data_IF_335126959228
#
_entry.id   IF_335126959228
#
_cell.length_a   1.000
_cell.length_b   1.000
_cell.length_c   1.000
_cell.angle_alpha   90.00
_cell.angle_beta   90.00
_cell.angle_gamma   90.00
#
_symmetry.space_group_name_H-M   'P 1'
#
loop_
_entity.id
_entity.type
_entity.pdbx_description
1 polymer ?
#
# COMPACT_ATOMS: atom_id res chain seq x y z
N UNK A 1 -21.48 -15.88 28.46
CA UNK A 1 -20.40 -16.49 27.61
C UNK A 1 -20.06 -15.36 26.88
N UNK A 2 -18.61 -15.07 26.10
CA UNK A 2 -18.42 -14.15 25.11
C UNK A 2 -16.73 -15.12 24.43
N UNK A 3 -17.29 -15.36 23.02
CA UNK A 3 -16.15 -16.24 22.57
C UNK A 3 -15.28 -15.10 21.75
N UNK A 4 -13.96 -15.41 21.73
CA UNK A 4 -13.01 -14.81 21.05
C UNK A 4 -13.31 -14.54 18.78
N UNK A 5 -12.99 -13.83 18.36
CA UNK A 5 -13.63 -13.54 16.72
C UNK A 5 -12.03 -13.01 16.34
N UNK A 6 -11.73 -13.69 15.17
CA UNK A 6 -10.88 -13.15 14.37
C UNK A 6 -11.72 -12.24 12.97
N UNK A 7 -10.95 -11.03 12.61
CA UNK A 7 -11.80 -10.69 11.55
C UNK A 7 -10.57 -10.89 10.44
N UNK A 8 -10.86 -11.43 9.47
CA UNK A 8 -10.00 -11.52 8.41
C UNK A 8 -10.54 -10.75 6.97
N UNK A 9 -10.19 -9.70 6.54
CA UNK A 9 -10.63 -9.35 5.25
C UNK A 9 -10.73 -9.63 3.93
N UNK A 10 -11.07 -9.32 3.09
CA UNK A 10 -11.13 -9.93 1.79
C UNK A 10 -9.94 -9.14 0.62
N UNK A 11 -10.16 -8.93 -0.25
CA UNK A 11 -8.57 -8.23 -1.06
C UNK A 11 -9.50 -6.71 -0.87
N UNK A 12 -8.38 -5.65 -1.04
CA UNK A 12 -8.70 -3.99 -0.97
C UNK A 12 -9.02 -4.18 0.80
N UNK A 13 -9.04 -4.99 1.35
CA UNK A 13 -10.20 -5.01 2.58
C UNK A 13 -9.50 -4.40 4.12
N UNK A 14 -8.06 -4.21 3.57
CA UNK A 14 -7.25 -3.44 5.01
C UNK A 14 -6.68 -2.47 4.44
N UNK A 15 -6.14 -1.99 5.42
CA UNK A 15 -5.25 -0.32 5.13
C UNK A 15 -3.90 -0.66 4.75
N UNK A 16 -3.27 -0.54 3.68
CA UNK A 16 -2.05 -0.32 3.71
C UNK A 16 -0.69 1.03 3.70
N UNK A 17 0.23 0.74 3.45
CA UNK A 17 1.24 1.59 3.95
C UNK A 17 2.05 1.82 3.01
N UNK A 18 3.14 2.62 2.69
CA UNK A 18 3.87 2.66 1.68
C UNK A 18 5.27 3.73 2.08
N UNK A 19 6.61 3.15 2.34
CA UNK A 19 7.54 4.05 2.06
C UNK A 19 8.27 3.89 1.20
N UNK A 20 9.00 5.09 0.63
CA UNK A 20 9.75 5.52 -0.66
C UNK A 20 11.09 5.71 -0.31
N UNK A 21 12.12 4.88 -1.63
CA UNK A 21 13.10 5.29 -1.57
C UNK A 21 13.59 5.07 -2.92
N UNK A 22 13.05 5.85 -4.01
CA UNK A 22 13.04 5.42 -5.82
C UNK A 22 14.33 6.24 -6.12
N UNK A 23 14.78 5.39 -7.21
CA UNK A 23 15.71 6.13 -7.96
C UNK A 23 15.12 7.24 -9.29
N UNK A 24 14.04 6.56 -9.36
CA UNK A 24 13.39 6.76 -11.15
C UNK A 24 11.75 6.63 -10.77
N UNK A 25 10.89 7.80 -11.62
CA UNK A 25 9.59 7.63 -11.29
C UNK A 25 8.76 8.44 -12.48
N UNK A 26 7.29 7.33 -12.86
CA UNK A 26 6.89 7.50 -14.20
C UNK A 26 6.60 9.42 -14.36
N UNK A 27 6.60 9.98 -13.61
CA UNK A 27 5.99 11.49 -14.22
C UNK A 27 6.92 12.48 -12.69
N UNK A 28 6.97 13.66 -13.42
CA UNK A 28 8.13 14.43 -11.87
C UNK A 28 7.14 14.82 -11.18
N UNK A 29 6.17 14.70 -11.24
CA UNK A 29 4.89 14.77 -9.61
C UNK A 29 4.90 13.55 -8.83
N UNK A 30 5.60 12.46 -9.13
CA UNK A 30 5.72 11.39 -8.31
C UNK A 30 6.38 11.43 -7.19
N UNK A 31 6.71 11.32 -5.94
CA UNK A 31 6.89 11.42 -4.99
C UNK A 31 8.05 10.14 -4.87
N UNK A 32 9.84 10.50 -5.34
CA UNK A 32 10.42 9.55 -5.16
C UNK A 32 11.14 9.08 -3.63
N UNK A 33 10.58 10.06 -2.67
CA UNK A 33 10.72 9.67 -0.86
C UNK A 33 10.27 9.79 -0.26
N UNK A 34 10.24 8.90 0.86
CA UNK A 34 9.16 9.76 1.87
C UNK A 34 9.75 9.55 3.40
N UNK A 35 9.84 10.51 3.96
CA UNK A 35 10.77 10.16 5.43
C UNK A 35 10.24 8.59 6.21
N UNK A 36 8.53 8.81 6.25
CA UNK A 36 8.10 7.55 7.20
C UNK A 36 6.82 7.17 6.46
N UNK A 37 6.45 6.23 6.88
CA UNK A 37 5.22 5.38 6.54
C UNK A 37 4.16 6.25 5.97
N UNK A 38 3.29 5.93 4.59
CA UNK A 38 2.28 6.86 4.71
C UNK A 38 1.08 6.08 4.29
N UNK A 39 0.25 6.37 4.23
CA UNK A 39 -1.48 5.66 3.80
C UNK A 39 -0.94 5.68 2.50
N UNK A 40 -1.42 4.38 1.78
CA UNK A 40 -1.13 4.05 0.36
C UNK A 40 -2.29 3.71 -0.30
N UNK A 41 -3.41 2.88 1.11
CA UNK A 41 -4.58 2.61 0.82
C UNK A 41 -5.20 2.08 1.86
N UNK A 42 -6.54 2.62 1.83
CA UNK A 42 -7.42 3.65 0.82
C UNK A 42 -6.56 5.06 1.01
N UNK A 43 -6.20 5.51 -0.26
CA UNK A 43 -6.26 6.99 -0.34
C UNK A 43 -6.70 7.61 -1.72
N UNK A 44 -7.88 8.61 -1.38
CA UNK A 44 -8.68 9.10 -2.33
C UNK A 44 -7.93 9.87 -3.21
N UNK A 45 -6.65 10.97 -2.58
CA UNK A 45 -5.85 11.34 -3.37
C UNK A 45 -4.91 10.67 -4.50
N UNK A 46 -4.40 9.92 -3.96
CA UNK A 46 -3.59 8.57 -5.20
C UNK A 46 -4.60 8.45 -5.82
N UNK A 47 -5.55 8.51 -5.84
CA UNK A 47 -6.67 7.98 -7.02
C UNK A 47 -6.97 8.87 -8.34
N UNK A 48 -6.43 10.00 -8.10
CA UNK A 48 -6.60 11.51 -9.30
C UNK A 48 -6.08 10.92 -10.34
N UNK A 49 -6.70 11.59 -11.14
CA UNK A 49 -5.61 11.44 -12.55
C UNK A 49 -4.43 11.85 -12.69
N UNK A 50 -4.43 12.98 -12.30
CA UNK A 50 -2.69 13.53 -11.90
C UNK A 50 -1.84 12.36 -11.37
N UNK A 51 -2.55 11.57 -10.41
CA UNK A 51 -1.61 10.80 -9.77
C UNK A 51 -1.52 9.34 -9.44
N UNK A 52 -2.39 8.93 -10.12
CA UNK A 52 -3.07 7.16 -10.64
C UNK A 52 -1.62 7.06 -11.04
N UNK A 53 -1.28 7.31 -12.15
CA UNK A 53 0.20 6.70 -12.87
C UNK A 53 1.35 6.38 -11.46
N UNK A 54 1.51 7.12 -10.46
CA UNK A 54 2.15 7.31 -9.39
C UNK A 54 1.62 6.09 -7.96
N UNK A 55 0.44 6.09 -8.05
CA UNK A 55 -0.17 4.93 -7.23
C UNK A 55 0.47 3.60 -8.02
N UNK A 56 -0.20 3.83 -9.04
CA UNK A 56 0.24 2.11 -10.01
C UNK A 56 1.54 1.82 -9.86
N UNK A 57 2.68 2.71 -10.12
CA UNK A 57 4.29 2.23 -9.60
C UNK A 57 4.29 2.01 -8.50
N UNK A 58 4.08 2.84 -7.31
CA UNK A 58 4.06 2.07 -6.03
C UNK A 58 3.31 0.48 -5.85
N UNK A 59 2.22 0.38 -6.34
CA UNK A 59 1.57 -0.55 -5.28
C UNK A 59 1.93 -1.99 -6.60
N UNK A 60 2.02 -1.61 -8.25
CA UNK A 60 2.39 -2.73 -8.95
C UNK A 60 3.30 -3.79 -8.18
N UNK A 61 3.32 -4.92 -8.69
CA UNK A 61 3.92 -6.02 -8.01
C UNK A 61 4.94 -6.74 -9.89
N UNK A 62 6.25 -6.79 -9.15
CA UNK A 62 7.30 -7.33 -10.08
C UNK A 62 7.61 -8.80 -10.06
N UNK A 63 7.10 -9.74 -10.97
CA UNK A 63 6.87 -10.67 -10.66
C UNK A 63 8.32 -11.34 -11.46
N UNK A 64 9.50 -12.38 -10.99
CA UNK A 64 10.36 -13.16 -11.19
C UNK A 64 10.05 -14.40 -11.74
N UNK A 65 9.94 -14.76 -13.08
CA UNK A 65 9.70 -16.42 -13.22
C UNK A 65 10.54 -17.39 -13.06
N UNK A 66 12.03 -16.59 -13.17
CA UNK A 66 12.53 -17.95 -12.58
C UNK A 66 12.51 -18.29 -11.26
N UNK A 67 12.23 -17.23 -10.03
CA UNK A 67 12.11 -17.78 -8.60
C UNK A 67 10.75 -17.87 -8.62
N UNK A 68 9.98 -17.88 -9.04
CA UNK A 68 8.46 -17.64 -9.16
C UNK A 68 7.84 -16.91 -8.25
N UNK A 69 8.43 -15.82 -7.21
CA UNK A 69 8.20 -14.37 -6.66
C UNK A 69 7.92 -13.59 -7.02
N UNK A 70 6.98 -12.59 -6.07
CA UNK A 70 6.88 -11.20 -6.64
C UNK A 70 7.40 -10.53 -5.48
N UNK A 71 7.78 -9.02 -6.23
CA UNK A 71 8.66 -7.94 -5.67
C UNK A 71 8.13 -6.83 -5.53
N UNK A 72 8.06 -5.89 -4.82
CA UNK A 72 7.73 -4.57 -5.08
C UNK A 72 8.31 -4.07 -6.22
N UNK A 73 8.08 -2.69 -6.55
CA UNK A 73 8.50 -1.66 -7.11
C UNK A 73 10.23 -1.42 -6.80
N UNK A 74 11.34 -1.72 -7.27
CA UNK A 74 12.40 -0.87 -6.34
C UNK A 74 12.42 0.20 -5.28
N UNK A 75 13.32 0.43 -4.24
CA UNK A 75 12.83 1.49 -3.44
C UNK A 75 11.40 1.71 -3.07
N UNK A 76 10.04 0.87 -3.37
CA UNK A 76 8.90 0.76 -2.53
C UNK A 76 8.61 -0.38 -1.52
N UNK A 77 8.68 0.55 -0.09
CA UNK A 77 8.42 -1.04 0.74
C UNK A 77 7.50 -0.65 1.22
N UNK A 78 6.27 -1.88 1.02
CA UNK A 78 4.19 -1.68 1.46
C UNK A 78 4.39 -2.73 2.92
N UNK A 79 3.53 -2.28 3.79
CA UNK A 79 3.32 -2.82 5.25
C UNK A 79 2.14 -3.37 5.43
N UNK A 80 1.31 -3.94 5.61
CA UNK A 80 0.09 -4.24 6.82
C UNK A 80 0.15 -2.93 8.00
N UNK A 81 -1.07 -2.56 8.27
CA UNK A 81 -0.72 -1.94 9.35
C UNK A 81 -1.73 -2.30 10.55
N UNK A 82 -1.68 -1.79 11.55
CA UNK A 82 -3.30 -2.38 13.17
C UNK A 82 -3.25 -3.92 12.86
N UNK A 83 -2.01 -4.53 12.90
CA UNK A 83 -2.49 -5.80 13.03
C UNK A 83 -2.61 -6.17 14.83
N UNK A 84 -4.14 -6.78 14.98
CA UNK A 84 -4.35 -7.14 16.14
C UNK A 84 -5.43 -6.06 16.72
N UNK A 85 -5.66 -5.13 16.15
CA UNK A 85 -6.40 -4.22 16.37
C UNK A 85 -7.61 -4.47 15.05
N UNK A 86 -8.95 -3.40 15.43
CA UNK A 86 -9.74 -3.64 14.25
C UNK A 86 -10.06 -2.21 13.33
N UNK A 87 -9.53 -1.36 13.90
CA UNK A 87 -9.39 -0.28 12.67
C UNK A 87 -9.23 -0.21 11.19
N UNK A 88 -7.87 -0.78 11.16
CA UNK A 88 -7.65 -1.23 9.58
C UNK A 88 -8.80 -1.79 8.86
N UNK A 89 -9.31 -2.51 9.01
CA UNK A 89 -10.46 -3.38 8.28
C UNK A 89 -11.85 -2.64 8.74
N UNK A 90 -12.12 -1.69 10.16
CA UNK A 90 -13.51 -0.88 9.88
C UNK A 90 -13.88 -0.10 8.90
N UNK A 91 -12.39 0.72 8.40
CA UNK A 91 -12.48 2.14 7.73
C UNK A 91 -11.14 1.74 6.80
N UNK A 92 -11.14 1.76 5.40
CA UNK A 92 -10.09 1.27 4.44
C UNK A 92 -9.38 3.02 4.84
N UNK A 93 -10.34 3.76 4.06
CA UNK A 93 -9.46 5.12 4.30
C UNK A 93 -9.75 5.48 5.59
N UNK A 94 -8.28 5.98 5.92
CA UNK A 94 -7.73 6.76 7.94
C UNK A 94 -8.65 7.80 7.86
N UNK A 95 -8.91 8.84 7.11
CA UNK A 95 -9.46 10.53 7.07
C UNK A 95 -11.26 10.77 7.14
#
# INVERSE_FOLDING_TARGET
IRYPVILIPGDGGSQLVVKLNKTSTPHHLCKKYTSSYKSIWLNLVELLPEVIDCFVDNMRLRYDPVTRKTYNTPGVDIRTTGFGNTCSVEYLDPD
#
